data_IF_978208317546
#
_entry.id   IF_978208317546
#
_cell.length_a   1.000
_cell.length_b   1.000
_cell.length_c   1.000
_cell.angle_alpha   90.00
_cell.angle_beta   90.00
_cell.angle_gamma   90.00
#
_symmetry.space_group_name_H-M   'P 1'
#
loop_
_entity.id
_entity.type
_entity.pdbx_description
1 polymer ?
#
# COMPACT_ATOMS: atom_id res chain seq x y z
N UNK A 1 3.94 23.17 -12.64
CA UNK A 1 2.49 22.13 -13.48
C UNK A 1 1.71 22.39 -12.23
N UNK A 2 0.03 22.53 -12.49
CA UNK A 2 -0.52 23.24 -11.45
C UNK A 2 -0.87 22.09 -10.47
N UNK A 3 -0.70 20.82 -10.51
CA UNK A 3 -1.18 19.89 -9.72
C UNK A 3 0.40 18.45 -9.68
N UNK A 4 0.55 17.86 -8.36
CA UNK A 4 1.15 17.47 -8.01
C UNK A 4 1.26 16.13 -8.52
N UNK A 5 2.05 15.31 -9.86
CA UNK A 5 1.66 14.32 -10.10
C UNK A 5 2.71 13.61 -9.88
N UNK A 6 3.78 13.60 -8.96
CA UNK A 6 4.55 12.56 -8.19
C UNK A 6 3.74 12.10 -7.01
N UNK A 7 2.62 12.68 -6.43
CA UNK A 7 1.65 12.27 -5.48
C UNK A 7 1.21 11.26 -5.95
N UNK A 8 0.17 11.12 -7.38
CA UNK A 8 -0.36 10.24 -8.03
C UNK A 8 0.71 8.89 -8.57
N UNK A 9 1.64 9.55 -8.75
CA UNK A 9 2.64 8.31 -9.11
C UNK A 9 2.36 7.32 -7.75
N UNK A 10 3.39 8.20 -6.72
CA UNK A 10 3.32 7.52 -5.64
C UNK A 10 2.35 6.51 -5.25
N UNK A 11 0.99 7.10 -5.11
CA UNK A 11 -0.14 6.09 -5.00
C UNK A 11 -0.50 5.29 -5.80
N UNK A 12 -0.12 5.31 -6.62
CA UNK A 12 -0.23 4.07 -7.57
C UNK A 12 0.54 3.28 -7.73
N UNK A 13 1.99 3.60 -7.39
CA UNK A 13 2.96 2.76 -7.16
C UNK A 13 2.45 1.90 -5.65
N UNK A 14 2.18 2.55 -4.77
CA UNK A 14 1.74 1.78 -3.55
C UNK A 14 0.79 0.74 -4.05
N UNK A 15 -0.39 1.27 -4.88
CA UNK A 15 -1.16 0.01 -5.50
C UNK A 15 -0.90 -1.11 -5.70
N UNK A 16 -0.02 -0.91 -6.86
CA UNK A 16 1.16 -2.17 -7.62
C UNK A 16 1.96 -3.03 -6.13
N UNK A 17 2.02 -2.37 -5.28
CA UNK A 17 2.97 -3.19 -4.57
C UNK A 17 1.57 -4.03 -3.30
N UNK A 18 0.36 -3.22 -3.18
CA UNK A 18 -0.42 -3.80 -2.38
C UNK A 18 -1.63 -3.12 -2.94
N UNK A 19 -2.28 -3.79 -3.24
CA UNK A 19 -3.48 -3.24 -4.19
C UNK A 19 -4.46 -2.35 -3.51
N UNK A 20 -5.01 -2.40 -1.94
CA UNK A 20 -5.82 -2.08 -1.49
C UNK A 20 -5.10 -0.75 -0.80
N UNK A 21 -3.69 -0.99 -0.13
CA UNK A 21 -3.04 -0.12 0.43
C UNK A 21 -3.32 1.30 -0.07
N UNK A 22 -3.05 1.53 -0.90
CA UNK A 22 -3.28 3.14 -1.92
C UNK A 22 -4.44 3.45 -1.59
N UNK A 23 -5.84 3.06 -1.71
CA UNK A 23 -6.75 3.10 -1.37
C UNK A 23 -6.83 3.62 0.36
N UNK A 24 -6.77 2.57 0.97
CA UNK A 24 -6.87 3.20 2.72
C UNK A 24 -5.85 4.04 2.88
N UNK A 25 -4.47 4.22 2.07
CA UNK A 25 -3.89 5.39 2.50
C UNK A 25 -4.54 7.02 2.15
N UNK A 26 -5.06 7.06 1.42
CA UNK A 26 -6.50 8.22 0.93
C UNK A 26 -7.70 7.97 1.53
N UNK A 27 -8.10 7.33 1.90
CA UNK A 27 -9.31 6.77 2.89
C UNK A 27 -8.94 7.67 4.16
N UNK A 28 -8.07 7.02 4.73
CA UNK A 28 -7.39 7.56 6.54
C UNK A 28 -7.02 8.40 6.41
N UNK A 29 -6.92 9.29 5.47
CA UNK A 29 -6.32 10.85 5.56
C UNK A 29 -7.38 11.61 4.90
N UNK A 30 -8.70 11.44 4.44
CA UNK A 30 -9.37 12.24 4.03
C UNK A 30 -10.13 13.06 4.78
N UNK A 31 -10.54 13.64 5.28
CA UNK A 31 -11.06 14.78 6.37
C UNK A 31 -12.62 14.26 6.19
N UNK A 32 -13.51 14.58 6.90
CA UNK A 32 -15.04 14.50 7.63
C UNK A 32 -15.76 15.36 6.69
N UNK A 33 -15.06 16.46 6.30
CA UNK A 33 -15.58 17.79 5.62
C UNK A 33 -15.52 17.23 4.18
N UNK A 34 -14.67 16.78 3.37
CA UNK A 34 -14.86 16.51 2.04
C UNK A 34 -16.18 16.25 1.19
N UNK A 35 -16.01 16.75 0.68
CA UNK A 35 -17.49 16.56 -0.68
C UNK A 35 -17.07 16.26 -2.08
N UNK A 36 -15.28 16.36 -2.47
CA UNK A 36 -15.29 16.23 -4.04
C UNK A 36 -15.03 14.61 -4.05
N UNK A 37 -16.10 14.09 -5.09
CA UNK A 37 -15.66 13.35 -5.43
C UNK A 37 -15.21 12.66 -6.28
N UNK A 38 -13.92 11.28 -5.82
CA UNK A 38 -14.37 10.05 -5.20
C UNK A 38 -13.78 10.37 -3.57
N UNK A 39 -13.53 11.02 -3.16
CA UNK A 39 -12.60 11.19 -1.75
C UNK A 39 -13.39 11.07 -0.80
N UNK A 40 -14.91 11.89 -1.17
CA UNK A 40 -16.11 12.08 -0.05
C UNK A 40 -16.69 10.84 0.11
N UNK A 41 -16.40 9.69 -0.27
CA UNK A 41 -16.63 8.05 -0.17
C UNK A 41 -16.08 8.13 1.01
N UNK A 42 -14.87 8.67 1.74
CA UNK A 42 -14.09 8.47 2.95
C UNK A 42 -14.15 9.19 3.68
N UNK A 43 -15.36 10.05 3.49
CA UNK A 43 -15.27 11.17 4.82
C UNK A 43 -16.03 10.38 5.94
N UNK A 44 -17.04 9.50 6.04
CA UNK A 44 -17.10 9.14 7.07
C UNK A 44 -16.29 7.95 7.47
N UNK A 45 -17.13 7.23 8.53
CA UNK A 45 -16.48 6.36 9.39
C UNK A 45 -16.14 4.91 8.40
N UNK A 46 -17.74 4.29 8.02
CA UNK A 46 -17.45 3.54 7.33
C UNK A 46 -16.78 3.43 6.32
N UNK A 47 -16.55 4.84 5.48
CA UNK A 47 -15.77 4.69 4.01
C UNK A 47 -14.46 4.20 4.92
N UNK A 48 -13.65 4.74 5.25
CA UNK A 48 -12.51 4.75 6.09
C UNK A 48 -12.14 3.17 6.71
N UNK A 49 -13.25 2.72 7.13
CA UNK A 49 -13.00 1.35 7.93
C UNK A 49 -13.27 0.43 6.84
N UNK A 50 -14.09 0.30 5.66
CA UNK A 50 -14.11 -0.51 4.65
C UNK A 50 -12.68 -0.35 3.79
N UNK A 51 -11.86 0.67 3.83
CA UNK A 51 -10.63 0.71 3.08
C UNK A 51 -9.49 0.05 4.09
N UNK A 52 -9.95 0.27 5.33
CA UNK A 52 -8.55 -0.39 6.43
C UNK A 52 -9.12 -1.77 6.54
N UNK A 53 -10.51 -1.98 6.65
CA UNK A 53 -10.34 -4.15 6.25
C UNK A 53 -10.06 -4.44 5.24
N UNK A 54 -10.51 -3.74 3.82
CA UNK A 54 -9.56 -4.14 2.75
C UNK A 54 -8.18 -4.57 2.56
N UNK A 55 -7.32 -3.11 3.25
CA UNK A 55 -6.23 -3.76 3.36
C UNK A 55 -5.32 -4.75 4.12
N UNK A 56 -5.92 -4.53 5.12
CA UNK A 56 -5.79 -5.70 6.28
C UNK A 56 -6.52 -7.19 5.47
N UNK A 57 -7.44 -7.54 5.02
CA UNK A 57 -7.64 -8.47 3.99
C UNK A 57 -6.87 -8.99 2.98
N UNK A 58 -6.37 -8.24 2.31
CA UNK A 58 -4.94 -8.04 1.29
C UNK A 58 -4.07 -8.95 2.17
N UNK A 59 -3.13 -7.72 3.44
CA UNK A 59 -2.34 -8.59 3.74
C UNK A 59 -2.53 -10.09 4.03
N UNK A 60 -4.35 -10.52 5.07
CA UNK A 60 -3.85 -12.07 5.02
C UNK A 60 -4.27 -12.46 3.68
N UNK A 61 -5.16 -11.94 2.81
CA UNK A 61 -5.14 -13.02 1.69
C UNK A 61 -3.54 -13.47 0.96
N UNK A 62 -2.84 -12.75 1.13
CA UNK A 62 -1.55 -12.74 0.27
C UNK A 62 -0.68 -13.93 1.08
N UNK A 63 -0.83 -14.44 2.67
CA UNK A 63 -0.70 -15.54 2.74
C UNK A 63 -1.46 -16.93 2.49
N UNK A 64 -2.47 -17.02 1.90
CA UNK A 64 -3.20 -18.01 1.73
C UNK A 64 -2.37 -18.70 0.03
N UNK A 65 -2.32 -20.69 0.65
CA UNK A 65 -1.50 -21.08 -0.14
C UNK A 65 -2.32 -21.48 -2.03
N UNK A 66 -3.75 -20.49 -2.13
CA UNK A 66 -4.64 -20.74 -2.76
C UNK A 66 -4.56 -19.11 -3.44
N UNK A 67 -3.58 -18.26 -3.53
CA UNK A 67 -3.90 -17.03 -3.95
C UNK A 67 -3.33 -17.10 -5.01
N UNK A 68 -4.39 -16.94 -6.51
CA UNK A 68 -3.41 -16.55 -7.54
C UNK A 68 -2.31 -15.55 -7.62
N UNK A 69 -1.45 -15.70 -8.52
CA UNK A 69 -0.09 -15.28 -9.11
C UNK A 69 -0.88 -13.53 -9.20
N UNK A 70 -0.14 -12.39 -8.38
CA UNK A 70 -0.32 -11.13 -8.65
C UNK A 70 -0.15 -10.88 -10.32
N UNK A 71 0.67 -11.62 -11.00
CA UNK A 71 0.77 -11.35 -12.34
C UNK A 71 -0.31 -12.05 -13.55
N UNK A 72 -1.10 -12.60 -12.91
CA UNK A 72 -2.29 -13.32 -13.77
C UNK A 72 -3.05 -11.62 -14.50
N UNK A 73 -3.15 -11.61 -15.42
CA UNK A 73 -4.04 -10.58 -16.30
C UNK A 73 -5.12 -9.92 -15.05
N UNK A 74 -6.05 -10.77 -14.60
CA UNK A 74 -7.09 -10.34 -13.35
C UNK A 74 -6.21 -9.59 -12.84
N UNK A 75 -5.31 -10.24 -11.36
CA UNK A 75 -3.91 -9.57 -10.89
C UNK A 75 -3.66 -8.77 -11.01
N UNK A 76 -3.06 -8.12 -12.57
CA UNK A 76 -2.50 -6.52 -12.55
C UNK A 76 -3.73 -5.66 -13.33
N UNK A 77 -4.49 -6.25 -13.88
CA UNK A 77 -5.93 -5.23 -13.94
C UNK A 77 -6.27 -4.87 -12.88
N UNK A 78 -6.90 -5.69 -11.99
CA UNK A 78 -7.43 -5.38 -10.54
C UNK A 78 -6.42 -4.41 -9.93
N UNK A 79 -5.08 -4.39 -9.69
CA UNK A 79 -4.36 -3.40 -8.91
C UNK A 79 -3.69 -1.89 -9.79
N UNK A 80 -3.89 -2.31 -11.24
CA UNK A 80 -4.48 -1.10 -11.86
C UNK A 80 -5.76 -0.12 -11.54
N UNK A 81 -6.54 -0.92 -11.44
CA UNK A 81 -8.07 -0.44 -11.39
C UNK A 81 -7.88 0.54 -9.78
N UNK A 82 -7.33 0.14 -8.76
CA UNK A 82 -7.07 0.47 -7.95
C UNK A 82 -6.11 1.59 -7.56
N UNK A 83 -5.24 1.39 -8.31
CA UNK A 83 -4.25 2.33 -8.24
C UNK A 83 -5.03 3.62 -9.40
N UNK A 84 -5.73 3.43 -10.51
CA UNK A 84 -6.27 4.49 -11.01
C UNK A 84 -7.58 5.44 -9.58
N UNK A 85 -7.89 4.33 -9.32
CA UNK A 85 -9.22 4.95 -8.42
C UNK A 85 -8.33 5.62 -7.14
N UNK A 86 -7.24 5.48 -6.56
CA UNK A 86 -6.07 5.91 -5.51
C UNK A 86 -6.15 7.16 -6.05
N UNK A 87 -5.71 7.30 -7.16
CA UNK A 87 -5.15 8.44 -7.80
C UNK A 87 -6.19 9.91 -8.31
N UNK A 88 -7.20 8.99 -8.38
CA UNK A 88 -8.47 9.71 -8.58
C UNK A 88 -8.93 10.44 -7.56
N UNK A 89 -9.27 10.05 -6.64
CA UNK A 89 -9.58 10.07 -5.06
C UNK A 89 -8.50 11.24 -4.52
N UNK A 90 -6.99 10.94 -4.90
CA UNK A 90 -5.87 12.00 -4.29
C UNK A 90 -6.18 13.13 -4.56
N UNK A 91 -6.50 13.28 -6.11
CA UNK A 91 -6.60 14.57 -6.87
C UNK A 91 -7.57 15.16 -6.42
N UNK A 92 -8.90 14.58 -6.47
CA UNK A 92 -9.84 15.23 -6.19
C UNK A 92 -10.25 16.08 -4.92
N UNK A 93 -9.28 15.78 -4.09
CA UNK A 93 -9.14 16.66 -2.80
C UNK A 93 -8.75 17.71 -2.91
N UNK A 94 -7.57 18.53 -3.80
CA UNK A 94 -7.07 19.78 -4.09
C UNK A 94 -7.83 20.41 -5.09
N UNK A 95 -7.80 21.62 -4.91
CA UNK A 95 -9.22 22.39 -5.58
C UNK A 95 -8.58 22.52 -7.36
N UNK A 96 -7.09 22.77 -7.36
CA UNK A 96 -6.72 22.48 -8.93
C UNK A 96 -6.19 20.89 -9.46
N UNK A 97 -6.38 20.24 -8.80
CA UNK A 97 -6.25 18.60 -8.76
C UNK A 97 -6.31 18.51 -10.18
N UNK A 98 -5.54 17.63 -10.73
CA UNK A 98 -5.50 16.94 -11.77
C UNK A 98 -6.67 16.34 -12.44
N UNK A 99 -7.31 16.39 -13.62
CA UNK A 99 -8.09 15.74 -14.81
C UNK A 99 -8.46 14.58 -14.04
N UNK A 100 -9.40 13.85 -13.75
CA UNK A 100 -9.50 12.87 -13.32
C UNK A 100 -9.26 11.32 -13.94
N UNK A 101 -9.55 11.57 -15.68
CA UNK A 101 -8.69 10.92 -16.67
C UNK A 101 -7.41 10.41 -16.26
N UNK A 102 -6.28 11.55 -16.37
CA UNK A 102 -5.04 11.74 -15.83
C UNK A 102 -4.28 11.15 -14.71
N UNK A 103 -5.68 11.32 -13.45
CA UNK A 103 -5.28 10.49 -12.96
C UNK A 103 -5.33 9.38 -12.62
N UNK A 104 -6.31 9.14 -12.95
CA UNK A 104 -6.61 7.79 -13.04
C UNK A 104 -5.49 7.02 -14.36
N UNK A 105 -5.10 7.77 -15.83
CA UNK A 105 -4.34 6.86 -16.41
C UNK A 105 -2.85 6.88 -15.47
N UNK A 106 -2.59 7.60 -15.10
CA UNK A 106 -1.08 7.78 -14.24
C UNK A 106 -1.29 7.07 -12.84
N UNK A 107 -2.11 6.97 -12.33
CA UNK A 107 -2.24 5.75 -11.32
C UNK A 107 -2.53 4.46 -11.71
N UNK A 108 -3.03 4.17 -12.87
CA UNK A 108 -2.97 2.63 -13.20
C UNK A 108 -1.78 2.55 -13.83
N UNK A 109 -1.16 3.04 -14.62
CA UNK A 109 0.24 2.78 -15.58
C UNK A 109 1.45 2.89 -14.21
N UNK A 110 1.32 3.56 -13.20
CA UNK A 110 2.22 3.56 -12.24
C UNK A 110 2.37 2.24 -11.00
N UNK A 111 0.70 2.49 -10.85
CA UNK A 111 0.47 0.45 -10.11
C UNK A 111 0.79 -0.59 -11.08
N UNK A 112 1.02 -0.63 -12.75
CA UNK A 112 1.54 -1.66 -13.53
C UNK A 112 3.01 -1.77 -12.78
N UNK A 113 3.81 -0.76 -13.20
CA UNK A 113 4.37 -0.88 -12.53
C UNK A 113 5.57 -0.96 -11.51
N UNK A 114 4.45 -0.61 -10.35
CA UNK A 114 4.59 -0.88 -8.68
C UNK A 114 4.64 -2.60 -8.75
N UNK A 115 3.47 -3.15 -9.25
CA UNK A 115 3.22 -4.95 -9.51
C UNK A 115 4.46 -5.44 -10.03
N UNK A 116 5.14 -5.18 -11.24
CA UNK A 116 6.28 -5.79 -11.76
C UNK A 116 7.31 -5.77 -10.82
N UNK A 117 7.45 -4.50 -10.25
CA UNK A 117 8.90 -4.06 -9.54
C UNK A 117 8.72 -4.97 -8.16
N UNK A 118 7.74 -5.13 -7.77
CA UNK A 118 7.20 -6.08 -6.37
C UNK A 118 7.21 -7.53 -6.64
N UNK A 119 6.99 -8.14 -8.01
CA UNK A 119 7.35 -9.12 -8.47
C UNK A 119 8.43 -9.33 -9.16
N UNK A 120 9.40 -8.62 -9.43
CA UNK A 120 11.03 -9.06 -9.40
C UNK A 120 11.48 -8.95 -8.41
N UNK A 121 11.24 -8.00 -7.45
CA UNK A 121 12.07 -7.97 -6.32
C UNK A 121 11.90 -9.09 -5.12
N UNK A 122 10.58 -9.78 -5.10
CA UNK A 122 10.33 -10.87 -4.55
C UNK A 122 10.90 -12.14 -5.24
N UNK A 123 11.12 -12.32 -6.59
CA UNK A 123 11.77 -13.43 -7.42
C UNK A 123 13.47 -13.40 -7.44
N UNK A 124 14.12 -12.06 -7.46
CA UNK A 124 15.21 -12.14 -7.08
C UNK A 124 15.51 -12.17 -5.72
N UNK A 125 15.09 -12.22 -4.58
CA UNK A 125 14.96 -12.46 -3.14
C UNK A 125 14.97 -14.67 -3.18
N UNK A 126 14.22 -14.57 -3.87
CA UNK A 126 14.25 -16.28 -4.29
C UNK A 126 15.42 -17.09 -4.51
N UNK A 127 15.48 -16.23 -5.97
CA UNK A 127 16.52 -17.00 -6.44
C UNK A 127 17.80 -17.10 -5.52
N UNK A 128 17.62 -15.79 -5.03
CA UNK A 128 19.23 -15.58 -4.23
C UNK A 128 19.11 -16.40 -3.11
N UNK A 129 18.33 -17.70 -2.78
CA UNK A 129 17.88 -18.56 -1.79
C UNK A 129 17.76 -17.51 -0.43
N UNK A 130 17.12 -16.52 -0.38
CA UNK A 130 16.92 -15.80 0.81
C UNK A 130 15.14 -16.39 1.11
N UNK A 131 15.34 -16.48 2.79
CA UNK A 131 14.08 -16.57 2.80
C UNK A 131 12.70 -15.42 2.52
N UNK A 132 11.60 -15.83 1.84
CA UNK A 132 10.45 -15.31 1.36
C UNK A 132 9.95 -13.98 2.23
N UNK A 133 9.83 -13.87 3.90
CA UNK A 133 9.37 -13.51 4.67
C UNK A 133 10.37 -12.00 5.49
N UNK A 134 11.55 -12.03 4.58
CA UNK A 134 12.44 -10.69 5.24
C UNK A 134 11.90 -9.55 3.97
N UNK A 135 12.15 -10.28 2.33
CA UNK A 135 11.43 -9.66 1.18
C UNK A 135 10.02 -9.18 1.53
N UNK A 136 9.21 -10.10 1.63
CA UNK A 136 7.87 -9.36 2.18
C UNK A 136 7.39 -7.85 2.89
N UNK A 137 8.10 -8.31 4.36
CA UNK A 137 8.55 -6.95 5.16
C UNK A 137 9.32 -5.96 4.96
N UNK A 138 10.16 -5.59 3.64
CA UNK A 138 10.77 -4.66 3.03
C UNK A 138 9.41 -4.22 1.90
N UNK A 139 9.04 -5.06 1.50
CA UNK A 139 8.34 -4.66 0.26
C UNK A 139 7.29 -3.73 1.16
N UNK A 140 6.39 -4.36 2.58
CA UNK A 140 5.53 -3.75 2.79
C UNK A 140 5.99 -2.10 3.96
N UNK A 141 7.47 -2.41 3.91
CA UNK A 141 7.83 -1.18 4.51
C UNK A 141 7.55 -0.30 3.71
N UNK A 142 8.14 -0.79 2.76
CA UNK A 142 8.76 0.91 0.99
C UNK A 142 7.15 0.88 0.71
N UNK A 143 6.22 0.00 0.50
CA UNK A 143 4.69 0.42 0.51
C UNK A 143 3.72 1.56 1.48
N UNK A 144 4.07 1.47 2.53
CA UNK A 144 3.71 2.21 3.54
C UNK A 144 4.50 3.24 3.36
N UNK A 145 5.85 3.69 3.60
CA UNK A 145 6.51 4.76 3.13
C UNK A 145 6.34 5.75 2.34
N UNK A 146 5.77 4.92 0.98
CA UNK A 146 5.33 5.28 -0.03
C UNK A 146 3.72 6.19 -0.14
N UNK A 147 2.83 5.02 0.57
CA UNK A 147 1.70 5.69 1.17
C UNK A 147 1.87 6.97 1.74
N UNK A 148 2.48 7.04 2.96
CA UNK A 148 3.03 8.07 3.62
C UNK A 148 3.27 9.66 3.16
N UNK A 149 3.87 9.24 2.00
CA UNK A 149 4.59 10.20 1.49
C UNK A 149 3.58 10.84 0.37
N UNK A 150 2.85 9.96 -0.61
CA UNK A 150 1.95 9.81 -1.32
C UNK A 150 0.69 10.76 -0.65
N UNK A 151 -0.05 10.85 0.93
CA UNK A 151 -0.68 11.72 1.37
C UNK A 151 -0.33 12.74 1.87
N UNK A 152 1.02 12.89 1.96
CA UNK A 152 1.61 14.37 3.07
C UNK A 152 1.52 13.74 4.62
N UNK A 153 2.17 12.45 4.88
CA UNK A 153 2.37 11.63 6.27
C UNK A 153 3.08 11.12 6.47
N UNK A 154 4.62 11.52 6.00
CA UNK A 154 5.41 10.89 5.80
C UNK A 154 6.55 10.75 7.17
N UNK A 155 6.49 11.39 8.28
CA UNK A 155 6.49 11.15 9.60
C UNK A 155 5.98 9.92 10.50
N UNK A 156 4.50 10.00 9.39
CA UNK A 156 3.70 9.01 10.73
C UNK A 156 4.01 7.46 9.87
N UNK A 157 4.17 7.54 8.69
CA UNK A 157 4.51 6.13 8.09
C UNK A 157 5.84 5.58 8.42
N UNK A 158 6.85 7.19 8.72
CA UNK A 158 8.39 6.46 8.96
C UNK A 158 8.14 6.08 10.60
N UNK A 159 7.45 6.36 11.81
CA UNK A 159 7.39 5.93 12.90
C UNK A 159 6.47 4.64 13.21
N UNK A 160 5.30 4.38 11.78
CA UNK A 160 4.77 3.22 11.92
C UNK A 160 5.35 1.95 11.57
N UNK A 161 6.56 2.10 10.23
CA UNK A 161 7.68 0.85 9.68
C UNK A 161 8.86 0.74 11.21
N UNK A 162 9.41 2.09 11.59
CA UNK A 162 10.27 2.02 12.71
C UNK A 162 9.38 0.89 14.32
N UNK A 163 7.95 1.04 14.07
CA UNK A 163 7.51 0.43 15.17
C UNK A 163 7.18 -1.12 14.99
N UNK A 164 6.55 -1.22 13.84
CA UNK A 164 7.05 -2.51 13.30
C UNK A 164 7.94 -3.29 13.28
N UNK A 165 9.40 -2.53 12.98
CA UNK A 165 10.60 -3.43 13.11
C UNK A 165 10.94 -3.63 14.40
N UNK A 166 10.68 -2.60 15.36
CA UNK A 166 10.84 -2.86 17.11
C UNK A 166 10.29 -4.20 17.38
N UNK A 167 9.02 -4.71 16.87
CA UNK A 167 7.79 -5.68 17.64
C UNK A 167 8.53 -6.71 16.97
N UNK A 168 9.00 -7.15 15.23
CA UNK A 168 9.13 -8.13 15.07
C UNK A 168 11.16 -8.30 15.62
N UNK A 169 11.71 -7.56 15.88
CA UNK A 169 13.13 -8.21 16.63
C UNK A 169 12.41 -7.99 17.73
N UNK A 170 11.79 -7.90 18.77
CA UNK A 170 11.66 -8.02 19.97
C UNK A 170 10.91 -9.81 20.02
N UNK A 171 10.22 -10.09 18.96
CA UNK A 171 9.41 -11.15 18.72
C UNK A 171 10.81 -12.04 18.32
N UNK A 172 11.54 -11.69 17.74
CA UNK A 172 12.40 -13.18 17.49
C UNK A 172 13.58 -13.33 18.39
N UNK A 173 14.18 -12.13 19.43
CA UNK A 173 14.75 -11.96 20.56
C UNK A 173 14.36 -12.75 21.57
N UNK A 174 12.77 -13.02 21.77
CA UNK A 174 11.95 -14.05 22.49
C UNK A 174 11.77 -15.28 22.09
N UNK A 175 11.80 -15.68 21.36
CA UNK A 175 11.91 -17.00 20.45
C UNK A 175 13.37 -17.40 20.82
N UNK A 176 14.36 -16.79 20.65
CA UNK A 176 15.77 -17.68 20.81
C UNK A 176 16.16 -17.04 22.19
N UNK A 177 15.35 -16.68 22.93
CA UNK A 177 15.82 -17.44 24.58
C UNK A 177 15.99 -18.56 25.27
N UNK A 178 16.84 -19.30 25.53
CA UNK A 178 16.53 -20.57 26.01
C UNK A 178 15.38 -20.30 27.16
N UNK A 179 14.79 -21.25 27.45
CA UNK A 179 13.11 -21.41 28.19
C UNK A 179 14.41 -21.50 29.45
N UNK A 180 13.71 -20.81 30.96
CA UNK A 180 14.54 -21.44 32.03
C UNK A 180 14.05 -22.32 32.47
N UNK A 181 15.02 -23.60 32.72
CA UNK A 181 15.51 -24.80 33.13
C UNK A 181 14.21 -24.67 34.07
N UNK A 182 13.36 -25.81 34.50
CA UNK A 182 12.43 -26.39 35.04
C UNK A 182 13.44 -27.23 36.01
N UNK A 183 13.75 -26.72 37.08
CA UNK A 183 14.95 -27.48 38.40
C UNK A 183 13.91 -28.25 38.77
#
# INVERSE_FOLDING_TARGET
>A
MKYDVTRLVLVGLVSGLRSQLGVAAVALTTEAGESARPASLFAGVWGKRGAAAGAVGELVADKLPWTPSRLTPAGVASRMAFGGFAAVALASREPDGAPPALAAAVGAAASAVGTLAGAYWRRTAAEAGRPDWPAALLEDAAALLLAGTAVGHTDAARRAVAGAGRTASGALAGALSPSPGRG
#
